data_IF_860805285771
#
_entry.id   IF_860805285771
#
_cell.length_a   1.000
_cell.length_b   1.000
_cell.length_c   1.000
_cell.angle_alpha   90.00
_cell.angle_beta   90.00
_cell.angle_gamma   90.00
#
_symmetry.space_group_name_H-M   'P 1'
#
loop_
_entity.id
_entity.type
_entity.pdbx_description
1 polymer ?
#
# COMPACT_ATOMS: atom_id res chain seq x y z
N UNK A 1 5.30 2.26 -12.55
CA UNK A 1 3.77 2.06 -11.53
C UNK A 1 2.71 3.70 -12.22
N UNK A 2 1.26 3.03 -11.48
CA UNK A 2 0.54 4.28 -11.91
C UNK A 2 0.66 5.22 -10.89
N UNK A 3 0.17 6.46 -11.73
CA UNK A 3 0.13 7.28 -10.68
C UNK A 3 -1.44 7.53 -10.37
N UNK A 4 -1.95 7.50 -9.12
CA UNK A 4 -3.37 7.35 -8.77
C UNK A 4 -3.73 8.99 -8.50
N UNK A 5 -4.32 9.32 -9.00
CA UNK A 5 -5.07 10.86 -8.56
C UNK A 5 -6.00 10.90 -7.56
N UNK A 6 -6.18 11.74 -7.50
CA UNK A 6 -6.85 12.93 -5.98
C UNK A 6 -8.34 12.48 -5.95
N UNK A 7 -9.25 12.68 -7.20
CA UNK A 7 -10.62 12.18 -7.67
C UNK A 7 -10.49 10.57 -7.51
N UNK A 8 -9.56 9.94 -7.82
CA UNK A 8 -9.50 8.23 -7.93
C UNK A 8 -9.13 8.10 -6.16
N UNK A 9 -8.60 8.27 -5.31
CA UNK A 9 -8.31 8.40 -4.58
C UNK A 9 -9.27 8.43 -3.16
N UNK A 10 -10.35 9.62 -3.44
CA UNK A 10 -11.54 9.77 -2.98
C UNK A 10 -12.75 8.56 -3.34
N UNK A 11 -12.80 8.55 -4.69
CA UNK A 11 -13.15 7.29 -4.81
C UNK A 11 -13.20 6.15 -4.58
N UNK A 12 -12.31 5.36 -4.41
CA UNK A 12 -11.36 4.31 -3.07
C UNK A 12 -12.07 4.61 -1.86
N UNK A 13 -11.80 5.81 -1.11
CA UNK A 13 -11.92 5.86 0.08
C UNK A 13 -13.71 5.69 0.38
N UNK A 14 -14.37 6.17 -0.12
CA UNK A 14 -15.83 6.32 -0.69
C UNK A 14 -16.67 4.50 -0.42
N UNK A 15 -15.73 4.16 -1.36
CA UNK A 15 -16.40 2.51 -1.83
C UNK A 15 -15.67 1.83 -0.20
N UNK A 16 -15.03 2.22 0.82
CA UNK A 16 -14.28 1.13 1.36
C UNK A 16 -14.83 1.76 3.03
N UNK A 17 -14.99 2.84 2.86
CA UNK A 17 -15.86 3.47 3.77
C UNK A 17 -17.67 2.68 3.92
N UNK A 18 -18.19 2.53 2.73
CA UNK A 18 -19.35 1.99 2.61
C UNK A 18 -19.52 0.40 2.77
N UNK A 19 -17.92 -0.70 2.51
CA UNK A 19 -17.48 -1.86 2.77
C UNK A 19 -17.47 -1.78 4.25
N UNK A 20 -17.18 -1.03 4.96
CA UNK A 20 -16.35 -0.99 6.44
C UNK A 20 -16.86 0.38 7.34
N UNK A 21 -18.08 0.22 7.20
CA UNK A 21 -18.88 1.34 8.16
C UNK A 21 -18.21 1.97 9.68
N UNK A 22 -17.84 1.01 10.36
CA UNK A 22 -17.72 1.20 11.74
C UNK A 22 -16.24 0.44 12.05
N UNK A 23 -15.32 0.14 11.26
CA UNK A 23 -14.17 -0.62 11.81
C UNK A 23 -12.57 0.20 10.71
N UNK A 24 -12.48 1.19 11.04
CA UNK A 24 -11.37 1.91 10.78
C UNK A 24 -9.80 1.16 10.24
N UNK A 25 -9.28 0.03 10.82
CA UNK A 25 -8.66 -0.32 10.60
C UNK A 25 -8.34 -1.33 9.31
N UNK A 26 -10.02 -1.62 9.47
CA UNK A 26 -10.23 -2.35 8.07
C UNK A 26 -10.40 -1.45 7.00
N UNK A 27 -10.99 -0.14 6.82
CA UNK A 27 -10.87 0.83 5.80
C UNK A 27 -9.40 1.34 5.73
N UNK A 28 -8.37 1.66 6.60
CA UNK A 28 -6.95 1.74 6.71
C UNK A 28 -6.50 0.43 5.26
N UNK A 29 -6.44 -0.99 5.82
CA UNK A 29 -5.68 -1.70 5.04
C UNK A 29 -6.32 -1.86 3.78
N UNK A 30 -7.82 -1.85 3.82
CA UNK A 30 -8.41 -2.09 2.49
C UNK A 30 -8.17 -0.65 1.20
N UNK A 31 -8.35 0.37 2.07
CA UNK A 31 -7.27 1.73 1.14
C UNK A 31 -6.49 1.37 0.57
N UNK A 32 -5.15 1.12 1.47
CA UNK A 32 -4.00 0.91 0.93
C UNK A 32 -3.83 -0.16 -0.14
N UNK A 33 -4.78 -0.88 0.07
CA UNK A 33 -4.58 -2.41 -0.83
C UNK A 33 -5.32 -1.77 -2.32
N UNK A 34 -6.31 -1.39 -2.20
CA UNK A 34 -6.57 -1.16 -3.35
C UNK A 34 -5.82 -0.06 -4.40
N UNK A 35 -4.87 1.05 -3.62
CA UNK A 35 -4.27 1.77 -4.02
C UNK A 35 -2.80 0.73 -5.15
N UNK A 36 -2.38 0.15 -3.95
CA UNK A 36 -1.13 -1.11 -4.26
C UNK A 36 -2.07 -1.60 -5.73
N UNK A 37 -2.96 -2.15 -5.36
CA UNK A 37 -3.70 -3.03 -6.29
C UNK A 37 -3.70 -2.02 -8.30
N UNK A 38 -4.13 -1.09 -8.26
CA UNK A 38 -4.45 0.19 -8.99
C UNK A 38 -2.82 0.03 -9.61
N UNK A 39 -2.09 0.64 -8.99
CA UNK A 39 -0.89 1.12 -9.29
C UNK A 39 0.32 0.07 -9.78
N UNK A 40 -0.17 -0.99 -9.32
CA UNK A 40 0.46 -2.04 -10.09
C UNK A 40 -0.16 -3.07 -10.83
N UNK A 41 -1.84 -3.13 -11.34
CA UNK A 41 -2.28 -3.51 -11.77
C UNK A 41 -1.50 -3.78 -13.85
N UNK A 42 -0.98 -3.20 -13.78
CA UNK A 42 -0.84 -3.06 -15.37
C UNK A 42 0.63 -3.29 -15.76
N UNK A 43 1.40 -3.68 -14.51
CA UNK A 43 2.86 -4.12 -14.21
C UNK A 43 3.01 -5.67 -14.42
N UNK A 44 4.38 -5.99 -15.37
CA UNK A 44 4.22 -7.38 -15.65
C UNK A 44 4.84 -8.10 -14.25
N UNK A 45 4.30 -9.52 -14.15
CA UNK A 45 4.77 -10.04 -13.16
C UNK A 45 6.26 -9.48 -12.25
N UNK A 46 6.97 -9.98 -12.82
CA UNK A 46 8.31 -9.34 -12.37
C UNK A 46 8.53 -7.77 -11.80
N UNK A 47 7.59 -6.81 -12.26
CA UNK A 47 8.11 -5.80 -11.61
C UNK A 47 7.10 -5.75 -10.61
N UNK A 48 5.91 -6.65 -10.11
CA UNK A 48 5.11 -6.39 -9.11
C UNK A 48 5.83 -7.21 -8.02
N UNK A 49 6.65 -8.04 -8.36
CA UNK A 49 7.23 -8.68 -7.06
C UNK A 49 8.40 -7.61 -6.74
N UNK A 50 9.27 -7.13 -7.67
CA UNK A 50 10.00 -6.03 -7.06
C UNK A 50 9.50 -4.79 -6.29
N UNK A 51 8.27 -4.50 -6.97
CA UNK A 51 7.50 -3.30 -6.02
C UNK A 51 6.99 -4.27 -5.07
N UNK A 52 6.75 -5.08 -4.31
CA UNK A 52 6.46 -5.33 -3.30
C UNK A 52 7.97 -6.38 -2.17
N UNK A 53 8.68 -6.30 -2.78
CA UNK A 53 9.98 -7.03 -1.94
C UNK A 53 10.43 -5.37 -2.07
N UNK A 54 10.45 -4.10 -2.34
CA UNK A 54 11.45 -3.10 -2.02
C UNK A 54 10.38 -2.35 -0.87
N UNK A 55 9.00 -2.50 -0.86
CA UNK A 55 8.54 -2.07 0.36
C UNK A 55 8.87 -2.83 1.24
N UNK A 56 8.91 -4.73 1.58
CA UNK A 56 9.58 -5.09 2.51
C UNK A 56 11.23 -5.02 3.30
N UNK A 57 12.00 -4.45 2.34
CA UNK A 57 13.48 -3.99 2.67
C UNK A 57 13.75 -2.43 2.91
N UNK A 58 12.39 -1.28 2.83
CA UNK A 58 12.14 -0.25 2.84
C UNK A 58 11.52 -0.15 4.63
N UNK A 59 10.99 -1.25 5.05
CA UNK A 59 10.44 -1.61 6.21
C UNK A 59 11.24 -2.07 7.49
N UNK A 60 12.57 -2.78 6.84
CA UNK A 60 13.55 -2.74 7.52
C UNK A 60 14.83 -2.31 8.24
N UNK A 61 14.15 -1.01 8.08
CA UNK A 61 15.51 0.22 8.67
C UNK A 61 14.54 0.92 9.78
N UNK A 62 14.60 0.04 10.93
CA UNK A 62 14.54 0.54 12.65
C UNK A 62 14.73 -0.37 13.35
N UNK A 63 15.64 -1.35 13.13
CA UNK A 63 16.42 -2.30 14.08
C UNK A 63 17.54 -2.41 14.49
N UNK A 64 18.71 -2.20 14.15
CA UNK A 64 20.33 -1.94 14.33
C UNK A 64 20.77 -0.95 14.49
N UNK A 65 20.70 0.35 15.59
CA UNK A 65 21.63 0.67 15.85
C UNK A 65 21.89 0.66 17.79
N UNK A 66 22.94 -0.19 18.02
CA UNK A 66 23.25 -0.33 19.56
C UNK A 66 24.69 -1.21 19.53
N UNK A 67 25.66 -0.29 18.92
CA UNK A 67 26.78 -0.63 19.88
C UNK A 67 27.84 -2.05 20.28
N UNK A 68 28.92 -1.91 20.13
CA UNK A 68 29.86 -2.31 20.73
C UNK A 68 30.83 -3.87 20.60
N UNK A 69 31.64 -3.79 19.80
CA UNK A 69 33.40 -3.98 20.65
C UNK A 69 34.14 -3.74 19.16
#
# INVERSE_FOLDING_TARGET
>A
MRDITEPEKRAIWEEVKKEFPDDELMQEIHYVRWIHQLQTKDLPLAERIAFYQAAEEGVSVKGKSGNGR
#
